data_IF_122302371078
#
_entry.id   IF_122302371078
#
_cell.length_a   1.000
_cell.length_b   1.000
_cell.length_c   1.000
_cell.angle_alpha   90.00
_cell.angle_beta   90.00
_cell.angle_gamma   90.00
#
_symmetry.space_group_name_H-M   'P 1'
#
loop_
_entity.id
_entity.type
_entity.pdbx_description
1 polymer ?
#
# COMPACT_ATOMS: atom_id res chain seq x y z
N UNK A 1 -24.80 -18.16 55.92
CA UNK A 1 -24.90 -17.35 54.60
C UNK A 1 -24.70 -16.50 54.42
N UNK A 2 -24.37 -15.47 55.43
CA UNK A 2 -24.15 -13.99 55.05
C UNK A 2 -22.35 -13.81 54.46
N UNK A 3 -21.72 -14.86 54.79
CA UNK A 3 -20.34 -14.85 54.03
C UNK A 3 -19.84 -15.13 52.87
N UNK A 4 -21.00 -15.71 52.18
CA UNK A 4 -20.42 -16.69 50.47
C UNK A 4 -21.19 -15.33 50.00
N UNK A 5 -21.77 -14.12 50.05
CA UNK A 5 -22.73 -13.71 49.30
C UNK A 5 -21.38 -12.38 49.02
N UNK A 6 -20.98 -12.45 49.91
CA UNK A 6 -20.00 -10.94 50.38
C UNK A 6 -18.61 -12.05 49.07
N UNK A 7 -18.39 -12.64 49.43
CA UNK A 7 -17.00 -13.76 48.64
C UNK A 7 -17.19 -13.25 47.19
N UNK A 8 -18.41 -14.45 46.14
CA UNK A 8 -19.23 -13.92 45.17
C UNK A 8 -18.74 -12.40 44.39
N UNK A 9 -19.44 -11.13 45.14
CA UNK A 9 -19.25 -9.49 44.70
C UNK A 9 -18.71 -9.43 44.74
N UNK A 10 -17.46 -9.56 45.84
CA UNK A 10 -15.75 -9.33 45.87
C UNK A 10 -15.24 -9.83 44.49
N UNK A 11 -15.10 -10.87 44.52
CA UNK A 11 -14.46 -11.92 43.25
C UNK A 11 -15.20 -11.64 42.05
N UNK A 12 -16.44 -11.48 41.65
CA UNK A 12 -17.18 -10.52 40.15
C UNK A 12 -16.44 -8.93 40.64
N UNK A 13 -16.35 -8.35 41.43
CA UNK A 13 -16.24 -6.50 41.43
C UNK A 13 -14.13 -6.83 41.03
N UNK A 14 -13.30 -7.78 41.40
CA UNK A 14 -12.16 -7.79 41.24
C UNK A 14 -12.28 -9.06 39.81
N UNK A 15 -12.70 -9.35 39.11
CA UNK A 15 -12.83 -10.10 38.09
C UNK A 15 -12.98 -8.59 36.95
N UNK A 16 -13.75 -8.06 37.47
CA UNK A 16 -14.35 -6.66 36.22
C UNK A 16 -13.44 -5.69 36.36
N UNK A 17 -12.34 -5.48 37.76
CA UNK A 17 -11.53 -4.55 37.66
C UNK A 17 -10.44 -5.18 36.99
N UNK A 18 -10.12 -6.39 37.19
CA UNK A 18 -8.97 -6.96 36.39
C UNK A 18 -9.33 -7.43 34.92
N UNK A 19 -10.32 -7.40 34.50
CA UNK A 19 -10.93 -6.88 32.72
C UNK A 19 -11.02 -5.83 32.09
N UNK A 20 -11.17 -4.77 33.39
CA UNK A 20 -11.08 -3.56 32.99
C UNK A 20 -9.76 -2.82 32.26
N UNK A 21 -8.65 -3.50 33.09
CA UNK A 21 -7.54 -2.91 32.50
C UNK A 21 -6.75 -3.29 30.90
N UNK A 22 -7.91 -4.14 30.34
CA UNK A 22 -7.10 -4.86 29.31
C UNK A 22 -7.92 -4.10 27.95
N UNK A 23 -7.93 -2.62 28.08
CA UNK A 23 -8.22 -1.51 26.71
C UNK A 23 -6.51 -1.11 26.73
N UNK A 24 -5.83 -1.87 26.06
CA UNK A 24 -4.69 -0.92 25.94
C UNK A 24 -5.17 0.38 25.47
N UNK A 25 -5.13 1.65 25.93
CA UNK A 25 -4.68 2.84 25.28
C UNK A 25 -3.90 2.62 24.00
N UNK A 26 -4.62 3.51 22.97
CA UNK A 26 -3.93 2.74 21.61
C UNK A 26 -2.39 3.87 21.76
N UNK A 27 -1.81 3.71 21.67
CA UNK A 27 -0.16 4.57 21.50
C UNK A 27 -0.44 4.43 20.53
N UNK A 28 -0.67 6.07 19.86
CA UNK A 28 -0.10 6.27 18.43
C UNK A 28 0.27 5.70 17.17
N UNK A 29 0.98 5.11 17.79
CA UNK A 29 2.40 4.51 16.81
C UNK A 29 1.72 3.06 16.84
N UNK A 30 1.08 2.12 17.38
CA UNK A 30 0.44 0.87 17.68
C UNK A 30 -0.56 1.22 16.06
N UNK A 31 -1.73 2.44 16.51
CA UNK A 31 -2.62 2.02 15.32
C UNK A 31 -2.47 2.31 14.17
N UNK A 32 -1.36 2.86 13.94
CA UNK A 32 -0.92 3.11 12.57
C UNK A 32 0.08 1.64 11.85
N UNK A 33 0.37 1.00 12.61
CA UNK A 33 1.65 -0.09 13.05
C UNK A 33 0.03 -1.34 12.36
N UNK A 34 -1.05 -1.44 13.19
CA UNK A 34 -1.76 -2.21 12.94
C UNK A 34 -2.30 -1.55 11.51
N UNK A 35 -2.63 -0.53 10.76
CA UNK A 35 -2.75 -0.48 9.25
C UNK A 35 -2.64 -1.55 8.16
N UNK A 36 -3.08 -2.34 7.89
CA UNK A 36 -2.87 -3.89 7.12
C UNK A 36 -1.67 -3.12 5.87
N UNK A 37 -1.46 -2.13 5.96
CA UNK A 37 0.00 -1.85 4.53
C UNK A 37 0.96 -1.57 5.15
N UNK A 38 0.85 -0.76 6.68
CA UNK A 38 1.99 -0.69 7.86
C UNK A 38 2.25 -2.26 8.35
N UNK A 39 1.56 -2.60 9.06
CA UNK A 39 1.48 -4.16 9.38
C UNK A 39 2.13 -5.11 8.07
N UNK A 40 1.96 -5.04 6.98
CA UNK A 40 2.42 -6.06 5.92
C UNK A 40 3.98 -5.59 5.76
N UNK A 41 4.10 -4.52 5.56
CA UNK A 41 5.87 -3.99 5.70
C UNK A 41 6.55 -3.88 6.47
N UNK A 42 6.06 -4.18 8.12
CA UNK A 42 6.86 -4.61 9.11
C UNK A 42 6.98 -5.79 9.48
N UNK A 43 5.77 -6.53 8.81
CA UNK A 43 6.11 -8.17 8.84
C UNK A 43 7.13 -8.52 7.56
N UNK A 44 8.20 -7.81 6.96
CA UNK A 44 8.75 -7.95 5.41
C UNK A 44 9.84 -8.80 6.19
N UNK A 45 10.59 -8.02 7.09
CA UNK A 45 12.12 -8.74 7.94
C UNK A 45 11.52 -9.49 8.89
N UNK A 46 10.72 -9.75 9.31
CA UNK A 46 10.13 -10.46 10.82
C UNK A 46 10.79 -11.99 9.90
N UNK A 47 11.19 -12.73 11.20
CA UNK A 47 11.94 -13.82 11.13
C UNK A 47 10.53 -14.97 10.80
N UNK A 48 10.43 -15.56 9.45
CA UNK A 48 9.36 -16.75 9.39
C UNK A 48 9.74 -17.65 9.41
N UNK A 49 8.71 -18.82 9.67
CA UNK A 49 9.61 -20.19 9.94
C UNK A 49 9.38 -20.80 8.45
N UNK A 50 10.74 -21.04 8.04
CA UNK A 50 11.21 -22.02 6.87
C UNK A 50 10.22 -23.04 6.90
N UNK A 51 9.40 -22.94 5.94
CA UNK A 51 8.69 -24.37 5.11
C UNK A 51 9.85 -24.93 4.14
N UNK A 52 9.68 -26.30 4.44
CA UNK A 52 10.35 -26.95 3.24
C UNK A 52 10.64 -26.40 1.63
N UNK A 53 11.18 -25.70 1.00
CA UNK A 53 11.33 -25.49 -0.28
C UNK A 53 10.76 -26.13 -1.39
N UNK A 54 9.93 -26.46 -1.95
CA UNK A 54 9.79 -27.28 -3.14
C UNK A 54 10.77 -27.21 -4.32
N UNK A 55 10.93 -26.01 -4.54
CA UNK A 55 12.13 -25.76 -5.20
C UNK A 55 13.90 -25.96 -5.13
N UNK A 56 14.11 -26.58 -4.06
CA UNK A 56 15.31 -26.90 -3.04
C UNK A 56 16.21 -27.13 -4.03
N UNK A 57 15.76 -27.99 -5.19
CA UNK A 57 17.19 -28.37 -6.21
C UNK A 57 17.83 -27.10 -7.55
N UNK A 58 16.84 -26.55 -6.87
CA UNK A 58 17.01 -25.23 -8.51
C UNK A 58 18.28 -24.26 -7.87
N UNK A 59 18.86 -23.95 -6.71
CA UNK A 59 19.45 -23.88 -5.74
C UNK A 59 20.94 -24.51 -5.88
N UNK A 60 21.18 -26.07 -6.59
CA UNK A 60 22.21 -26.96 -6.42
C UNK A 60 23.54 -26.45 -7.39
N UNK A 61 22.72 -25.49 -8.64
CA UNK A 61 24.03 -24.59 -9.35
C UNK A 61 24.85 -23.72 -8.61
N UNK A 62 24.34 -23.53 -7.00
CA UNK A 62 25.32 -22.66 -6.52
C UNK A 62 26.06 -23.55 -5.46
N UNK A 63 27.56 -23.49 -5.85
CA UNK A 63 28.40 -24.32 -5.37
C UNK A 63 29.20 -23.96 -4.20
N UNK A 64 29.42 -22.84 -3.91
CA UNK A 64 29.61 -22.80 -2.54
C UNK A 64 27.66 -22.08 -1.44
N UNK A 65 28.27 -23.40 -0.66
CA UNK A 65 27.52 -23.69 0.44
C UNK A 65 26.95 -22.31 1.14
N UNK A 66 27.28 -21.87 1.46
CA UNK A 66 27.26 -20.20 2.53
C UNK A 66 26.28 -19.40 1.48
N UNK A 67 26.85 -19.37 0.46
CA UNK A 67 25.83 -18.52 -0.58
C UNK A 67 24.88 -18.94 -0.92
N UNK A 68 24.63 -20.72 -1.07
CA UNK A 68 23.56 -21.29 -1.53
C UNK A 68 22.46 -21.53 -0.49
N UNK A 69 22.93 -20.95 0.97
CA UNK A 69 22.45 -21.43 2.25
C UNK A 69 21.27 -20.02 2.60
N UNK A 70 22.15 -18.98 2.18
CA UNK A 70 21.76 -17.63 2.21
C UNK A 70 20.47 -17.26 1.05
N UNK A 71 20.86 -17.74 -0.01
CA UNK A 71 19.84 -17.51 -1.56
C UNK A 71 18.44 -18.42 -0.84
N UNK A 72 18.43 -20.03 -0.36
CA UNK A 72 17.72 -20.44 -0.03
C UNK A 72 16.74 -20.04 1.40
N UNK A 73 17.19 -19.24 2.08
CA UNK A 73 16.48 -19.07 3.40
C UNK A 73 16.23 -17.09 2.48
N UNK A 74 16.65 -16.66 2.04
CA UNK A 74 16.29 -15.31 1.18
C UNK A 74 14.73 -15.57 0.70
N UNK A 75 14.96 -16.44 -0.38
CA UNK A 75 13.76 -17.42 -1.10
C UNK A 75 12.85 -17.46 -0.19
N UNK A 76 13.14 -18.00 0.98
CA UNK A 76 11.88 -18.52 1.83
C UNK A 76 11.31 -17.66 2.38
N UNK A 77 11.92 -16.52 2.57
CA UNK A 77 11.33 -15.58 3.20
C UNK A 77 10.81 -14.35 2.12
N UNK A 78 11.13 -14.68 1.24
CA UNK A 78 10.05 -13.83 -0.24
C UNK A 78 8.91 -14.97 -0.37
N UNK A 79 9.07 -16.20 -0.21
CA UNK A 79 7.58 -17.25 -0.48
C UNK A 79 6.78 -16.95 0.95
N UNK A 80 7.40 -16.45 2.30
CA UNK A 80 6.42 -16.27 3.18
C UNK A 80 5.44 -14.94 3.33
N UNK A 81 6.24 -13.79 2.61
CA UNK A 81 5.78 -12.80 2.63
C UNK A 81 5.19 -12.69 1.00
N UNK A 82 5.15 -13.08 0.20
CA UNK A 82 4.53 -13.55 -1.01
C UNK A 82 3.03 -13.90 -0.89
N UNK A 83 2.75 -14.85 -0.20
CA UNK A 83 1.85 -15.92 0.46
C UNK A 83 0.96 -14.72 1.38
N UNK A 84 1.88 -13.86 2.01
CA UNK A 84 0.91 -12.95 3.04
C UNK A 84 -0.09 -12.11 2.31
N UNK A 85 0.48 -11.74 1.20
CA UNK A 85 -0.32 -10.79 0.27
C UNK A 85 -1.44 -11.00 -0.12
N UNK A 86 -1.70 -12.39 -0.42
CA UNK A 86 -2.71 -13.16 -0.75
C UNK A 86 -3.62 -13.09 0.42
N UNK A 87 -3.72 -12.56 1.81
CA UNK A 87 -4.36 -13.10 2.62
C UNK A 87 -4.81 -11.12 3.02
N UNK A 88 -4.52 -10.10 2.41
CA UNK A 88 -4.75 -8.81 2.21
C UNK A 88 -5.96 -8.59 1.60
N UNK A 89 -6.79 -7.47 1.82
CA UNK A 89 -8.21 -7.28 0.82
C UNK A 89 -7.52 -6.75 -0.57
N UNK A 90 -8.03 -6.85 -1.91
CA UNK A 90 -7.94 -6.17 -3.08
C UNK A 90 -7.40 -4.93 -3.34
N UNK A 91 -8.08 -4.09 -2.74
CA UNK A 91 -7.70 -2.51 -3.02
C UNK A 91 -6.13 -2.15 -1.96
N UNK A 92 -5.79 -2.96 -1.44
CA UNK A 92 -4.11 -2.83 -0.90
C UNK A 92 -3.31 -3.37 -1.55
N UNK A 93 -3.76 -5.20 -1.89
CA UNK A 93 -2.67 -6.07 -2.41
C UNK A 93 -1.67 -5.39 -3.51
N UNK A 94 -2.07 -4.47 -4.10
CA UNK A 94 -1.25 -3.98 -5.68
C UNK A 94 -0.21 -3.01 -4.74
N UNK A 95 -0.55 -2.30 -3.60
CA UNK A 95 0.56 -1.59 -2.94
C UNK A 95 1.73 -2.62 -2.08
N UNK A 96 0.93 -3.90 -1.58
CA UNK A 96 1.55 -4.58 -1.08
C UNK A 96 2.65 -5.52 -2.11
N UNK A 97 2.52 -5.28 -3.23
CA UNK A 97 3.09 -6.29 -4.47
C UNK A 97 4.34 -4.73 -4.73
N UNK A 98 3.94 -4.07 -4.44
CA UNK A 98 4.75 -2.92 -4.74
C UNK A 98 6.08 -2.94 -4.13
N UNK A 99 5.45 -3.16 -2.61
CA UNK A 99 6.74 -2.87 -1.66
C UNK A 99 7.26 -4.42 -1.43
N UNK A 100 6.83 -5.60 -1.66
CA UNK A 100 7.27 -7.17 -2.14
C UNK A 100 8.58 -6.89 -2.81
N UNK A 101 8.52 -5.98 -4.10
CA UNK A 101 9.55 -5.79 -5.32
C UNK A 101 10.55 -5.05 -4.79
N UNK A 102 9.84 -3.68 -3.41
CA UNK A 102 11.23 -2.95 -3.40
C UNK A 102 11.59 -3.31 -2.48
N UNK A 103 11.25 -4.55 -1.33
CA UNK A 103 11.99 -4.82 -0.34
C UNK A 103 13.00 -6.21 -1.00
N UNK A 104 12.65 -6.44 -2.08
CA UNK A 104 13.85 -7.58 -2.99
C UNK A 104 14.80 -6.88 -3.40
N UNK A 105 14.39 -5.48 -4.19
CA UNK A 105 15.33 -4.78 -4.52
C UNK A 105 16.55 -4.64 -3.46
N UNK A 106 15.88 -3.85 -2.54
CA UNK A 106 16.54 -3.98 -1.45
C UNK A 106 17.41 -4.64 -0.43
N UNK A 107 16.94 -5.79 -0.70
CA UNK A 107 17.91 -7.47 -0.42
C UNK A 107 18.90 -7.56 -0.90
N UNK A 108 18.66 -7.12 -2.58
CA UNK A 108 19.50 -7.47 -3.42
C UNK A 108 21.11 -6.45 -3.25
N UNK A 109 20.62 -5.16 -2.93
CA UNK A 109 21.72 -4.50 -2.79
C UNK A 109 22.38 -4.78 -1.39
N UNK A 110 21.93 -5.25 -0.40
CA UNK A 110 22.23 -5.26 1.15
C UNK A 110 23.25 -6.80 1.02
N UNK A 111 22.41 -7.98 0.50
CA UNK A 111 23.16 -9.05 0.37
C UNK A 111 24.35 -9.06 -1.18
N UNK A 112 24.95 -8.45 -1.56
CA UNK A 112 25.44 -8.56 -2.72
C UNK A 112 26.96 -9.21 -2.58
N UNK A 113 27.49 -9.16 -1.67
CA UNK A 113 28.81 -9.89 -0.89
C UNK A 113 28.10 -11.46 -0.57
N UNK A 114 27.03 -11.65 0.11
CA UNK A 114 26.51 -13.21 0.80
C UNK A 114 25.99 -13.18 -0.60
N UNK A 115 25.34 -13.18 -1.45
CA UNK A 115 24.57 -13.72 -2.43
C UNK A 115 25.28 -13.85 -3.87
N UNK A 116 26.24 -14.50 -4.98
CA UNK A 116 26.33 -14.29 -6.02
C UNK A 116 25.30 -14.46 -6.66
N UNK A 117 25.66 -14.00 -8.24
CA UNK A 117 24.72 -13.69 -9.33
C UNK A 117 23.81 -14.95 -9.72
N UNK A 118 24.72 -16.32 -9.45
CA UNK A 118 23.81 -17.31 -9.96
C UNK A 118 22.77 -17.34 -8.72
N UNK A 119 22.91 -17.25 -7.39
CA UNK A 119 21.72 -17.31 -6.51
C UNK A 119 20.48 -16.01 -6.83
N UNK A 120 20.78 -15.18 -7.02
CA UNK A 120 20.33 -13.90 -7.46
C UNK A 120 19.17 -14.17 -8.74
N UNK A 121 20.32 -14.77 -9.85
CA UNK A 121 19.81 -15.60 -11.03
C UNK A 121 18.35 -16.69 -10.53
N UNK A 122 18.80 -17.32 -9.88
CA UNK A 122 18.13 -18.71 -9.17
C UNK A 122 16.68 -17.52 -8.51
N UNK A 123 16.86 -16.74 -7.83
CA UNK A 123 16.01 -16.31 -6.88
C UNK A 123 14.96 -15.60 -7.88
N UNK A 124 15.42 -14.70 -8.60
CA UNK A 124 14.91 -13.68 -9.64
C UNK A 124 13.68 -15.23 -11.11
N UNK A 125 14.47 -16.06 -11.07
CA UNK A 125 13.72 -17.25 -11.52
C UNK A 125 12.57 -17.71 -10.79
N UNK A 126 13.07 -17.49 -9.95
CA UNK A 126 11.91 -18.68 -9.13
C UNK A 126 10.59 -17.71 -8.62
N UNK A 127 10.82 -16.12 -8.43
CA UNK A 127 9.20 -15.38 -8.35
C UNK A 127 8.34 -15.72 -9.09
N UNK A 128 8.39 -16.05 -10.41
CA UNK A 128 7.28 -16.73 -11.45
C UNK A 128 6.78 -17.43 -10.98
N UNK A 129 7.43 -18.27 -10.07
CA UNK A 129 7.01 -19.64 -9.70
C UNK A 129 5.80 -19.10 -8.17
N UNK A 130 6.10 -18.29 -8.07
CA UNK A 130 4.90 -17.77 -6.82
C UNK A 130 3.19 -17.41 -7.34
N UNK A 131 3.72 -17.19 -8.63
CA UNK A 131 2.24 -16.82 -8.86
C UNK A 131 0.92 -17.62 -8.48
N UNK A 132 0.07 -17.52 -7.94
CA UNK A 132 -1.27 -18.40 -7.80
C UNK A 132 -2.49 -17.94 -8.77
N UNK A 133 -3.30 -18.88 -9.25
CA UNK A 133 -4.19 -18.51 -10.00
C UNK A 133 -5.30 -17.39 -9.62
N UNK A 134 -5.26 -17.30 -8.12
CA UNK A 134 -6.20 -16.11 -7.25
C UNK A 134 -5.93 -14.51 -7.58
N UNK A 135 -3.95 -14.67 -7.82
CA UNK A 135 -3.69 -12.97 -7.60
C UNK A 135 -2.13 -13.41 -7.48
N UNK A 136 -1.61 -12.05 -8.17
CA UNK A 136 -0.02 -12.44 -8.81
C UNK A 136 0.30 -10.89 -8.41
N UNK A 137 1.80 -11.32 -8.21
CA UNK A 137 2.91 -9.92 -8.03
C UNK A 137 3.65 -10.01 -9.07
N UNK A 138 3.62 -9.18 -10.25
CA UNK A 138 4.37 -9.20 -10.88
C UNK A 138 5.76 -8.81 -10.76
N UNK A 139 6.76 -9.43 -10.92
CA UNK A 139 8.27 -8.97 -10.46
C UNK A 139 8.46 -7.50 -11.66
N UNK A 140 8.95 -6.63 -10.83
CA UNK A 140 9.02 -5.48 -11.35
C UNK A 140 10.58 -5.03 -11.04
N UNK A 141 11.57 -4.74 -11.43
CA UNK A 141 12.61 -4.52 -10.69
C UNK A 141 12.94 -2.95 -10.84
N UNK A 142 13.08 -2.42 -9.54
CA UNK A 142 13.08 -1.11 -9.61
C UNK A 142 14.34 -0.75 -9.26
N UNK A 143 15.13 -0.51 -10.63
CA UNK A 143 16.79 -0.27 -10.85
C UNK A 143 17.06 1.11 -10.20
N UNK A 144 17.87 1.33 -9.62
CA UNK A 144 18.59 2.29 -8.50
C UNK A 144 17.80 2.62 -7.27
N UNK A 145 17.90 2.30 -6.28
CA UNK A 145 17.61 2.66 -4.91
C UNK A 145 17.74 4.11 -4.32
N UNK A 146 17.51 5.11 -5.15
CA UNK A 146 17.80 6.18 -4.29
C UNK A 146 16.73 7.04 -3.56
N UNK A 147 17.41 7.83 -2.32
CA UNK A 147 16.93 8.90 -1.46
C UNK A 147 15.30 9.08 -2.12
N UNK A 148 15.11 9.68 -3.62
CA UNK A 148 14.44 9.69 -4.27
C UNK A 148 12.94 8.76 -4.23
N UNK A 149 13.44 7.88 -4.17
CA UNK A 149 12.04 6.52 -4.15
C UNK A 149 11.34 6.59 -2.75
N UNK A 150 12.39 7.00 -1.86
CA UNK A 150 11.48 6.65 -0.64
C UNK A 150 10.61 7.62 -0.18
N UNK A 151 10.98 8.71 -0.66
CA UNK A 151 9.64 9.80 -0.48
C UNK A 151 8.33 9.37 -1.31
N UNK A 152 8.48 8.49 -2.48
CA UNK A 152 7.68 8.47 -3.01
C UNK A 152 6.83 7.72 -2.57
N UNK A 153 7.46 6.44 -1.88
CA UNK A 153 6.81 4.85 -1.13
C UNK A 153 6.28 5.47 0.20
N UNK A 154 6.99 6.57 1.03
CA UNK A 154 5.67 7.23 2.05
C UNK A 154 5.14 7.53 2.25
N UNK A 155 4.72 8.49 0.71
CA UNK A 155 3.56 9.27 0.11
C UNK A 155 2.27 8.37 -0.27
N UNK A 156 3.17 7.07 -0.61
CA UNK A 156 1.90 6.05 -1.04
C UNK A 156 1.22 5.04 0.48
N UNK A 157 2.21 4.71 1.10
CA UNK A 157 2.07 4.53 2.28
C UNK A 157 1.26 5.68 3.06
N UNK A 158 1.32 6.73 3.05
CA UNK A 158 0.97 8.11 3.86
C UNK A 158 -0.88 7.69 3.28
N UNK A 159 -0.86 7.57 1.73
CA UNK A 159 -2.13 7.57 0.96
C UNK A 159 -3.15 6.68 1.43
N UNK A 160 -2.45 5.00 1.16
CA UNK A 160 -3.05 4.16 1.69
C UNK A 160 -3.99 4.02 3.34
N UNK A 161 -2.76 4.55 4.62
CA UNK A 161 -2.79 4.66 5.59
C UNK A 161 -3.73 5.51 6.21
N UNK A 162 -3.65 6.90 5.56
CA UNK A 162 -4.66 7.88 5.86
C UNK A 162 -6.24 7.33 5.60
N UNK A 163 -6.69 6.29 4.46
CA UNK A 163 -7.85 5.68 3.95
C UNK A 163 -7.88 5.00 5.10
N UNK A 164 -7.47 4.18 6.02
CA UNK A 164 -7.81 3.13 6.78
C UNK A 164 -7.98 3.73 8.12
N UNK A 165 -7.07 4.95 8.12
CA UNK A 165 -7.41 5.02 9.82
C UNK A 165 -8.49 6.58 9.56
N UNK A 166 -8.92 7.05 8.39
CA UNK A 166 -10.49 7.80 7.97
C UNK A 166 -10.98 6.25 8.78
N UNK A 167 -11.12 5.40 7.79
CA UNK A 167 -12.30 4.91 8.55
C UNK A 167 -12.19 4.55 9.47
N UNK A 168 -11.27 3.84 10.43
CA UNK A 168 -11.41 3.46 12.11
C UNK A 168 -11.85 4.89 12.73
N UNK A 169 -11.72 6.17 12.19
CA UNK A 169 -12.03 7.43 12.76
C UNK A 169 -13.59 7.99 12.42
N UNK A 170 -14.41 6.88 11.29
CA UNK A 170 -15.47 7.09 11.20
C UNK A 170 -16.30 5.77 11.48
N UNK A 171 -15.98 4.88 11.73
CA UNK A 171 -16.54 3.66 11.84
C UNK A 171 -15.73 2.88 13.04
N UNK A 172 -16.06 3.42 14.51
CA UNK A 172 -15.17 2.44 15.32
C UNK A 172 -15.45 1.31 15.65
N UNK A 173 -14.31 0.45 15.97
CA UNK A 173 -15.18 -0.49 16.48
C UNK A 173 -16.12 -0.94 17.84
N UNK A 174 -15.83 0.13 18.26
CA UNK A 174 -16.58 0.31 19.76
C UNK A 174 -16.12 1.96 19.73
N UNK A 175 -17.52 2.73 20.42
CA UNK A 175 -17.86 4.06 19.68
C UNK A 175 -16.30 4.94 21.26
N UNK A 176 -16.08 4.08 22.32
CA UNK A 176 -15.27 4.57 23.46
C UNK A 176 -13.60 4.64 22.67
N UNK A 177 -13.70 4.36 21.50
CA UNK A 177 -12.22 4.17 20.30
C UNK A 177 -12.47 5.90 19.36
N UNK A 178 -13.36 5.97 19.17
CA UNK A 178 -13.63 7.36 18.15
C UNK A 178 -12.92 8.39 18.28
N UNK A 179 -12.95 8.83 19.55
CA UNK A 179 -11.79 10.29 19.90
C UNK A 179 -10.30 9.85 19.43
N UNK A 180 -9.58 8.85 20.10
CA UNK A 180 -8.24 8.06 19.83
C UNK A 180 -7.71 7.95 18.37
N UNK A 181 -9.34 7.03 17.71
CA UNK A 181 -8.92 7.02 15.83
C UNK A 181 -8.65 8.70 14.91
N UNK A 182 -9.72 9.07 15.56
CA UNK A 182 -9.73 10.70 15.23
C UNK A 182 -8.24 11.27 15.38
N UNK A 183 -8.35 11.45 16.57
CA UNK A 183 -7.03 12.56 17.12
C UNK A 183 -5.66 11.80 16.78
N UNK A 184 -5.26 10.43 16.35
CA UNK A 184 -4.27 9.41 15.88
C UNK A 184 -4.32 10.09 13.98
N UNK A 185 -5.65 10.05 13.78
CA UNK A 185 -5.70 10.50 12.27
C UNK A 185 -5.09 12.12 11.87
N UNK A 186 -5.61 12.99 12.78
CA UNK A 186 -5.26 14.70 12.74
C UNK A 186 -3.92 14.51 13.03
N UNK A 187 -3.18 13.55 14.15
CA UNK A 187 -1.97 13.91 14.20
C UNK A 187 -1.05 13.31 13.29
N UNK A 188 -1.58 12.29 12.24
CA UNK A 188 -1.25 11.14 11.18
C UNK A 188 -1.00 12.61 10.13
N UNK A 189 -2.13 12.85 9.64
CA UNK A 189 -2.17 14.36 8.34
C UNK A 189 -1.70 15.56 8.50
N UNK A 190 -1.39 15.46 9.96
CA UNK A 190 -0.16 17.20 10.13
C UNK A 190 1.22 16.59 10.57
N UNK A 191 1.50 15.46 10.57
CA UNK A 191 2.94 14.95 10.51
C UNK A 191 3.07 14.80 8.77
N UNK A 192 2.61 14.40 8.18
CA UNK A 192 2.79 14.28 6.39
C UNK A 192 2.22 15.40 5.78
N UNK A 193 1.37 16.46 6.35
CA UNK A 193 1.85 17.61 5.81
C UNK A 193 2.75 18.21 6.05
N UNK A 194 3.77 18.29 7.03
CA UNK A 194 4.94 19.12 7.10
C UNK A 194 6.02 18.56 6.77
N UNK A 195 6.19 16.95 6.23
CA UNK A 195 6.82 16.17 5.77
C UNK A 195 6.89 16.19 4.06
N UNK A 196 6.10 16.62 3.47
CA UNK A 196 5.49 16.75 2.25
C UNK A 196 5.88 18.24 1.32
N UNK A 197 5.23 18.85 2.26
CA UNK A 197 4.53 19.91 2.04
C UNK A 197 5.93 21.15 2.41
N UNK A 198 5.26 21.70 4.00
CA UNK A 198 6.23 21.98 4.26
C UNK A 198 8.38 22.19 3.83
N UNK A 199 8.51 20.98 4.12
CA UNK A 199 9.61 20.60 4.32
C UNK A 199 10.00 19.92 2.74
N UNK A 200 9.03 20.20 1.75
CA UNK A 200 9.46 19.93 0.34
C UNK A 200 9.47 21.42 -0.43
N UNK A 201 9.09 22.40 0.35
CA UNK A 201 9.20 23.37 -0.38
C UNK A 201 8.64 23.60 -1.86
N UNK A 202 9.13 23.02 -3.13
CA UNK A 202 8.35 23.02 -4.05
C UNK A 202 8.29 22.03 -5.19
N UNK A 203 7.71 21.81 -6.01
CA UNK A 203 7.88 20.74 -7.15
C UNK A 203 8.33 21.26 -8.03
N UNK A 204 9.07 20.13 -9.10
CA UNK A 204 9.90 21.37 -10.25
C UNK A 204 8.72 20.52 -11.69
N UNK A 205 9.00 22.22 -12.48
CA UNK A 205 7.75 22.37 -13.51
C UNK A 205 8.19 20.65 -14.39
N UNK A 206 7.20 19.67 -14.37
CA UNK A 206 7.29 18.22 -15.13
C UNK A 206 6.72 18.90 -16.24
N UNK A 207 6.74 17.99 -17.06
CA UNK A 207 6.86 17.41 -18.56
C UNK A 207 5.12 16.96 -18.91
N UNK A 208 4.46 16.50 -20.28
CA UNK A 208 3.10 16.34 -19.99
C UNK A 208 2.53 15.32 -19.13
N UNK A 209 2.82 14.59 -18.05
CA UNK A 209 2.66 13.62 -17.08
C UNK A 209 2.00 14.21 -15.47
N UNK A 210 1.85 15.06 -15.72
CA UNK A 210 1.43 16.07 -14.50
C UNK A 210 0.14 15.93 -13.64
N UNK A 211 -0.38 15.02 -14.28
CA UNK A 211 -2.21 14.16 -13.64
C UNK A 211 -1.53 12.94 -12.70
N UNK A 212 -0.08 12.31 -13.41
CA UNK A 212 0.17 11.44 -12.44
C UNK A 212 1.47 11.26 -11.70
N UNK A 213 2.10 13.28 -11.64
CA UNK A 213 2.95 13.40 -10.54
C UNK A 213 2.76 13.73 -9.44
N UNK A 214 3.09 13.51 -8.32
CA UNK A 214 2.33 13.23 -6.55
C UNK A 214 1.11 13.15 -6.93
N UNK A 215 0.64 12.39 -7.53
CA UNK A 215 -0.94 11.59 -7.33
C UNK A 215 -1.21 10.71 -7.75
N UNK A 216 -1.11 9.72 -6.33
CA UNK A 216 -1.60 8.63 -5.81
C UNK A 216 -3.03 8.34 -6.25
N UNK A 217 -4.00 9.39 -5.84
CA UNK A 217 -6.07 9.54 -6.17
C UNK A 217 -5.95 10.81 -6.45
N UNK A 218 -7.41 10.78 -6.97
CA UNK A 218 -8.03 12.27 -6.78
C UNK A 218 -7.77 13.13 -5.05
N UNK A 219 -8.18 12.04 -4.39
CA UNK A 219 -8.25 12.45 -3.08
C UNK A 219 -6.80 12.09 -1.95
N UNK A 220 -5.65 12.30 -2.70
CA UNK A 220 -4.54 11.74 -2.56
C UNK A 220 -3.36 12.61 -3.47
N UNK A 221 -3.36 13.59 -3.65
CA UNK A 221 -2.35 14.09 -4.14
C UNK A 221 -1.35 15.51 -3.42
N UNK A 222 -0.12 15.99 -3.60
CA UNK A 222 0.34 16.76 -3.49
C UNK A 222 -0.22 18.19 -3.59
N UNK A 223 -0.78 18.45 -5.13
CA UNK A 223 -1.59 19.53 -5.63
C UNK A 223 -2.57 19.80 -4.96
N UNK A 224 -3.31 18.92 -4.16
CA UNK A 224 -4.11 19.72 -3.61
C UNK A 224 -4.23 18.86 -2.06
N UNK A 225 -3.38 19.46 -1.23
CA UNK A 225 -3.32 19.58 0.42
C UNK A 225 -4.60 19.59 1.18
N UNK A 226 -5.83 19.88 1.13
CA UNK A 226 -6.64 20.24 1.75
C UNK A 226 -7.20 19.21 1.57
N UNK A 227 -7.63 18.05 0.34
CA UNK A 227 -8.09 17.07 0.10
C UNK A 227 -6.98 15.94 1.08
N UNK A 228 -5.42 16.16 0.67
CA UNK A 228 -4.68 14.53 0.86
C UNK A 228 -4.26 14.57 2.26
N UNK A 229 -4.58 16.16 3.14
CA UNK A 229 -3.91 16.17 4.30
C UNK A 229 -5.48 16.89 4.87
N UNK A 230 -6.75 16.43 5.32
CA UNK A 230 -7.29 16.53 5.82
C UNK A 230 -7.81 16.61 7.13
N UNK A 231 -8.53 17.54 7.65
CA UNK A 231 -8.63 17.26 9.47
C UNK A 231 -10.08 16.92 9.76
N UNK A 232 -10.15 16.10 10.92
CA UNK A 232 -11.51 15.79 11.74
C UNK A 232 -11.56 17.23 12.84
N UNK A 233 -13.11 17.36 12.73
CA UNK A 233 -13.38 18.25 14.23
C UNK A 233 -15.05 17.21 15.02
N UNK A 234 -14.58 17.07 16.09
CA UNK A 234 -16.29 16.67 16.47
C UNK A 234 -17.34 17.13 15.94
N UNK A 235 -17.27 18.28 15.28
CA UNK A 235 -18.64 19.03 15.21
C UNK A 235 -18.98 18.89 13.68
N UNK A 236 -17.71 19.11 12.82
CA UNK A 236 -18.67 18.50 11.61
C UNK A 236 -17.61 17.04 10.58
N UNK A 237 -16.63 16.68 11.69
CA UNK A 237 -16.49 15.17 11.51
C UNK A 237 -15.18 15.35 10.56
N UNK A 238 -14.64 14.30 8.94
CA UNK A 238 -13.50 14.45 8.54
C UNK A 238 -14.05 15.30 7.08
N UNK A 239 -13.23 16.72 7.31
CA UNK A 239 -13.47 17.05 5.98
C UNK A 239 -12.13 17.83 5.19
N UNK A 240 -11.98 18.35 4.17
CA UNK A 240 -10.79 18.89 3.53
C UNK A 240 -9.75 20.05 4.25
N UNK A 241 -9.13 20.27 4.90
CA UNK A 241 -8.18 21.50 5.08
C UNK A 241 -8.03 21.99 4.62
N UNK A 242 -8.83 23.37 4.41
CA UNK A 242 -8.98 24.75 3.28
C UNK A 242 -7.50 25.38 3.92
N UNK A 243 -7.35 25.10 5.25
CA UNK A 243 -5.77 26.17 5.64
C UNK A 243 -4.80 25.41 5.37
N UNK A 244 -4.98 24.32 4.64
CA UNK A 244 -3.52 24.03 4.51
C UNK A 244 -2.92 24.37 2.59
N UNK A 245 -2.08 24.61 2.37
CA UNK A 245 -1.85 25.01 1.32
C UNK A 245 -1.00 24.06 0.72
N UNK A 246 -1.48 24.05 -0.75
CA UNK A 246 -0.94 22.85 -2.06
C UNK A 246 0.36 23.17 -2.13
N UNK A 247 1.81 22.01 -2.59
CA UNK A 247 2.90 22.48 -2.60
C UNK A 247 2.38 23.27 -3.79
N UNK A 248 3.64 24.59 -4.19
CA UNK A 248 4.09 25.15 -5.21
C UNK A 248 4.93 24.54 -6.09
N UNK A 249 4.88 25.37 -7.66
CA UNK A 249 5.77 25.10 -8.30
C UNK A 249 7.30 25.68 -7.95
N UNK A 250 8.76 25.25 -8.26
CA UNK A 250 9.95 25.70 -8.08
C UNK A 250 9.86 27.56 -8.72
N UNK A 251 10.52 28.17 -8.15
CA UNK A 251 10.66 29.59 -8.38
C UNK A 251 12.01 29.47 -9.50
N UNK A 252 12.38 29.99 -10.74
CA UNK A 252 13.96 29.85 -11.05
C UNK A 252 14.91 30.10 -10.64
N UNK A 253 15.88 28.83 -10.42
CA UNK A 253 16.96 28.74 -9.52
C UNK A 253 16.74 27.94 -8.47
N UNK A 254 14.97 27.85 -8.02
CA UNK A 254 15.07 27.06 -7.17
C UNK A 254 15.00 25.31 -7.02
N UNK A 255 15.42 24.66 -6.24
CA UNK A 255 15.83 23.32 -6.20
C UNK A 255 14.72 23.15 -5.72
N UNK A 256 13.99 22.06 -6.12
CA UNK A 256 12.92 20.81 -5.38
C UNK A 256 13.73 20.45 -3.88
N UNK A 257 13.31 20.20 -3.02
CA UNK A 257 13.65 19.35 -2.34
C UNK A 257 13.18 17.85 -2.16
N UNK A 258 11.87 17.62 -2.75
CA UNK A 258 11.19 16.43 -2.81
C UNK A 258 11.67 15.81 -4.03
N UNK A 259 11.74 14.19 -4.92
CA UNK A 259 12.07 14.11 -6.13
C UNK A 259 10.84 14.53 -6.98
N UNK A 260 11.19 13.87 -8.80
CA UNK A 260 10.54 13.86 -9.24
C UNK A 260 9.56 11.92 -8.68
N UNK A 261 8.42 12.37 -8.67
CA UNK A 261 7.35 11.05 -7.80
C UNK A 261 5.96 11.15 -9.17
N UNK A 262 5.59 10.02 -9.70
CA UNK A 262 4.83 9.34 -10.73
C UNK A 262 3.98 8.30 -10.01
N UNK A 263 3.09 8.43 -9.67
CA UNK A 263 2.02 7.46 -9.34
C UNK A 263 1.07 7.19 -10.44
N UNK A 264 0.60 5.49 -11.17
CA UNK A 264 0.01 5.01 -11.15
C UNK A 264 -0.96 3.90 -10.90
N UNK A 265 -2.12 3.61 -11.08
CA UNK A 265 -2.98 2.65 -9.81
C UNK A 265 -2.73 3.00 -8.70
N UNK A 266 -1.84 3.96 -7.89
CA UNK A 266 -1.56 3.90 -6.80
C UNK A 266 -0.68 3.54 -6.12
N UNK A 267 0.60 3.30 -7.18
CA UNK A 267 2.01 2.60 -6.43
C UNK A 267 2.95 3.55 -8.03
N UNK A 268 3.69 3.79 -7.11
CA UNK A 268 5.15 4.36 -8.00
C UNK A 268 5.75 4.14 -9.46
N UNK A 269 5.64 4.69 -10.43
CA UNK A 269 6.27 3.92 -11.86
C UNK A 269 7.08 5.08 -12.32
N UNK A 270 8.03 4.24 -13.08
CA UNK A 270 9.14 5.76 -13.59
C UNK A 270 8.21 6.08 -14.49
N UNK A 271 8.79 7.58 -15.31
CA UNK A 271 8.21 8.08 -16.23
C UNK A 271 8.21 7.49 -17.76
N UNK A 272 9.25 6.49 -18.15
CA UNK A 272 9.23 6.77 -19.11
C UNK A 272 8.91 4.74 -19.47
N UNK A 273 7.82 4.29 -18.24
CA UNK A 273 6.88 3.04 -18.50
C UNK A 273 5.40 3.90 -18.56
N UNK A 274 5.98 4.83 -18.24
CA UNK A 274 3.97 5.64 -18.30
C UNK A 274 2.99 5.77 -19.55
N UNK A 275 3.87 5.70 -20.30
CA UNK A 275 3.47 5.96 -21.87
C UNK A 275 2.23 4.65 -22.03
N UNK A 276 3.62 3.29 -21.80
CA UNK A 276 3.29 1.88 -22.03
C UNK A 276 2.01 1.37 -20.98
N UNK A 277 1.85 1.56 -19.90
CA UNK A 277 1.14 2.25 -18.45
C UNK A 277 -0.32 2.38 -18.97
N UNK A 278 -0.56 3.89 -19.92
CA UNK A 278 -1.62 4.66 -20.38
C UNK A 278 -2.15 4.06 -21.41
N UNK A 279 -1.80 3.42 -22.60
CA UNK A 279 -1.72 2.52 -24.00
C UNK A 279 -2.11 1.04 -23.29
N UNK A 280 -1.77 0.41 -22.61
CA UNK A 280 -2.32 -0.73 -21.77
C UNK A 280 -3.62 -0.53 -21.14
N UNK A 281 -3.31 0.59 -20.31
CA UNK A 281 -4.68 1.05 -19.38
C UNK A 281 -6.52 1.08 -20.72
N UNK A 282 -5.76 2.43 -21.68
CA UNK A 282 -6.56 2.83 -22.63
C UNK A 282 -7.19 1.41 -23.24
N UNK A 283 -6.42 0.38 -23.79
CA UNK A 283 -6.55 -0.76 -24.58
C UNK A 283 -7.48 -1.41 -23.52
N UNK A 284 -7.30 -1.75 -22.29
CA UNK A 284 -8.19 -2.40 -21.27
C UNK A 284 -9.89 -1.88 -21.75
N UNK A 285 -9.63 -0.80 -21.46
CA UNK A 285 -11.03 -0.26 -20.98
C UNK A 285 -11.75 0.02 -22.48
N UNK A 286 -10.90 0.32 -23.44
CA UNK A 286 -11.51 -0.16 -24.84
C UNK A 286 -12.27 -1.05 -25.64
N UNK A 287 -11.70 -2.37 -25.32
CA UNK A 287 -12.35 -3.54 -25.07
C UNK A 287 -13.45 -3.57 -24.53
N UNK A 288 -13.57 -3.29 -23.42
CA UNK A 288 -14.77 -3.00 -22.39
C UNK A 288 -15.83 -2.19 -23.21
N UNK A 289 -15.47 -1.23 -23.19
CA UNK A 289 -16.65 -0.48 -23.85
C UNK A 289 -17.22 -1.23 -25.65
N UNK A 290 -15.97 -1.67 -25.89
CA UNK A 290 -16.44 -2.31 -27.57
C UNK A 290 -17.31 -3.29 -27.52
N UNK A 291 -16.96 -3.80 -25.89
CA UNK A 291 -18.20 -5.55 -26.23
C UNK A 291 -19.90 -5.14 -25.76
N UNK A 292 -19.68 -3.64 -25.09
CA UNK A 292 -20.78 -3.06 -24.40
C UNK A 292 -21.73 -2.63 -26.25
N UNK A 293 -20.81 -2.09 -26.72
CA UNK A 293 -21.44 -1.70 -27.94
C UNK A 293 -21.94 -2.60 -29.09
N UNK A 294 -21.34 -3.82 -29.17
CA UNK A 294 -21.55 -4.71 -30.15
C UNK A 294 -22.89 -5.41 -29.54
N UNK A 295 -23.17 -5.42 -27.72
CA UNK A 295 -24.49 -6.32 -27.45
C UNK A 295 -25.93 -5.12 -27.35
N UNK A 296 -25.33 -3.52 -27.57
CA UNK A 296 -26.77 -2.55 -28.14
C UNK A 296 -26.62 -2.80 -28.99
N UNK A 297 -25.78 -2.86 -30.40
CA UNK A 297 -26.05 -3.42 -31.60
C UNK A 297 -27.02 -4.53 -31.82
N UNK A 298 -26.56 -5.66 -31.23
CA UNK A 298 -27.53 -7.07 -31.46
C UNK A 298 -29.12 -6.77 -31.05
N UNK A 299 -28.94 -5.97 -29.61
CA UNK A 299 -30.24 -5.34 -29.19
C UNK A 299 -31.16 -4.85 -30.32
N UNK A 300 -30.14 -3.65 -30.93
CA UNK A 300 -30.98 -2.85 -31.61
C UNK A 300 -31.20 -3.55 -33.13
N UNK A 301 -30.86 -4.46 -33.50
CA UNK A 301 -30.53 -5.12 -34.61
C UNK A 301 -32.06 -6.35 -34.58
N UNK A 302 -32.08 -7.17 -33.20
CA UNK A 302 -33.05 -8.07 -32.75
C UNK A 302 -34.35 -7.25 -32.98
N UNK A 303 -34.59 -6.20 -32.23
CA UNK A 303 -35.68 -5.29 -32.02
C UNK A 303 -36.34 -4.66 -33.66
N UNK A 304 -35.34 -4.07 -34.46
CA UNK A 304 -35.73 -4.08 -35.83
C UNK A 304 -36.06 -5.02 -36.71
N UNK A 305 -35.85 -6.06 -36.35
CA UNK A 305 -36.69 -7.49 -37.08
C UNK A 305 -37.96 -7.74 -36.50
N UNK A 306 -37.90 -7.62 -34.83
CA UNK A 306 -39.23 -7.87 -34.66
C UNK A 306 -40.44 -6.76 -34.68
N UNK A 307 -40.02 -5.44 -35.08
CA UNK A 307 -40.99 -4.61 -35.71
C UNK A 307 -40.79 -4.98 -36.48
N UNK A 308 -40.29 -5.24 -37.80
CA UNK A 308 -40.67 -5.66 -39.16
C UNK A 308 -41.27 -6.98 -39.48
N UNK A 309 -41.21 -7.88 -38.67
CA UNK A 309 -42.43 -9.12 -38.42
C UNK A 309 -43.65 -8.97 -37.66
N UNK A 310 -43.94 -7.77 -37.27
CA UNK A 310 -45.51 -7.49 -36.66
C UNK A 310 -45.80 -6.07 -37.32
N UNK A 311 -45.15 -5.70 -38.76
CA UNK A 311 -46.61 -5.06 -39.53
C UNK A 311 -46.59 -5.63 -41.18
#
# INVERSE_FOLDING_TARGET
MPLVIIFITLFEIKLIKSNMNLIPCLKKDRAIEVCPLSEFINSLNTSKQVKKLKSEKEFDVIIDSEKKYEAKDLFSQLQANYNSVINYKENIRTQCCFYLNYWLDEQKEKKKETINDSGWTVIEKLWDTLKSSSFSCDRKPYKNLSVDKDKCVDFMAYCVNKDELKYKCEHPDQEQFKENYCKIFNAFTEKYYKEFIVNGKCLNETNNYNKYYWTFSDNCSLHNAPKTFPKYTSDTGILDDESKASIGKCENGEKSLIPDCYMFQGVPVKIEELPSFIDKALMKYGIYAGSSFIGFLSLALYLYKVKNLFR
#
